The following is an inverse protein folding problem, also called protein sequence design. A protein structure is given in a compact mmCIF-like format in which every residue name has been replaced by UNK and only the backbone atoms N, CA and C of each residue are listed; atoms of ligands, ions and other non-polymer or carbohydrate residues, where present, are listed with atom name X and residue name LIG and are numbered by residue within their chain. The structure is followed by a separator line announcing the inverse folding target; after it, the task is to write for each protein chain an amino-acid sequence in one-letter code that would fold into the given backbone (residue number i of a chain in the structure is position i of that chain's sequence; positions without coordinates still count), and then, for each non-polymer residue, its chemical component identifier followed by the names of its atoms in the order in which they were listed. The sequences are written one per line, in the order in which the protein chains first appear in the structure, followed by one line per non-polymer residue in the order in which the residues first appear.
data_IF_661147657331
#
_entry.id   IF_661147657331
#
_cell.length_a   1.000
_cell.length_b   1.000
_cell.length_c   1.000
_cell.angle_alpha   90.00
_cell.angle_beta   90.00
_cell.angle_gamma   90.00
#
_symmetry.space_group_name_H-M   'P 1'
#
loop_
_entity.id
_entity.type
_entity.pdbx_description
1 polymer ?
#
# COMPACT_ATOMS: atom_id res chain seq x y z
N UNK A 1 0.38 0.70 6.40
CA UNK A 1 -0.10 -0.15 7.56
C UNK A 1 -2.04 -0.79 7.67
N UNK A 2 -3.04 0.05 7.75
CA UNK A 2 -4.33 0.00 8.04
C UNK A 2 -4.89 -0.66 6.87
N UNK A 3 -4.63 -0.60 5.82
CA UNK A 3 -5.23 -1.53 4.52
C UNK A 3 -4.23 -2.56 4.32
N UNK A 4 -3.02 -2.73 4.66
CA UNK A 4 -2.30 -4.14 4.59
C UNK A 4 -2.86 -5.15 5.52
N UNK A 5 -3.34 -4.40 7.01
CA UNK A 5 -3.83 -4.94 7.82
C UNK A 5 -5.24 -5.41 7.60
N UNK A 6 -6.21 -4.84 6.91
CA UNK A 6 -7.19 -4.87 6.00
C UNK A 6 -7.38 -6.29 5.58
N UNK A 7 -6.55 -5.63 4.70
CA UNK A 7 -6.26 -6.98 3.39
C UNK A 7 -5.93 -8.61 4.35
N UNK A 8 -5.33 -8.56 4.64
CA UNK A 8 -4.55 -9.72 5.60
C UNK A 8 -6.06 -9.99 6.50
N UNK A 9 -6.75 -9.74 6.92
CA UNK A 9 -7.82 -9.64 8.61
C UNK A 9 -9.29 -9.72 7.95
N UNK A 10 -9.60 -9.33 6.61
CA UNK A 10 -11.32 -9.01 6.64
C UNK A 10 -11.74 -7.80 7.09
N UNK A 11 -11.03 -6.97 7.89
CA UNK A 11 -11.60 -6.51 8.92
C UNK A 11 -11.31 -4.91 8.36
N UNK A 12 -12.38 -3.97 9.18
CA UNK A 12 -12.24 -3.08 9.64
C UNK A 12 -10.59 -2.10 10.23
N UNK A 13 -10.43 -1.21 10.07
CA UNK A 13 -9.38 -0.22 11.16
C UNK A 13 -10.01 -0.32 12.82
N UNK A 14 -10.89 -0.11 13.03
CA UNK A 14 -11.16 0.28 14.15
C UNK A 14 -11.85 -1.05 14.42
N UNK A 15 -11.71 -2.04 14.17
CA UNK A 15 -11.72 -3.91 14.57
C UNK A 15 -10.55 -4.14 14.69
N UNK A 16 -9.49 -4.12 13.71
CA UNK A 16 -8.47 -4.54 13.87
C UNK A 16 -7.44 -4.38 14.66
N UNK A 17 -7.38 -2.89 15.33
CA UNK A 17 -7.17 -2.01 16.13
C UNK A 17 -6.13 -0.87 15.11
N UNK A 18 -5.71 -1.31 13.94
CA UNK A 18 -4.27 -0.80 13.36
C UNK A 18 -5.52 0.59 12.37
N UNK A 19 -5.71 1.78 13.26
CA UNK A 19 -5.90 2.55 12.46
C UNK A 19 -5.51 3.77 11.98
N UNK A 20 -4.07 3.89 12.67
CA UNK A 20 -2.63 4.31 11.87
C UNK A 20 -1.37 4.07 11.17
N UNK A 21 -0.85 4.86 11.05
CA UNK A 21 0.69 4.42 11.10
C UNK A 21 1.34 4.24 12.13
N UNK A 22 2.24 3.14 12.34
CA UNK A 22 3.23 3.12 13.59
C UNK A 22 2.10 2.07 14.83
N UNK A 23 1.25 1.76 14.53
CA UNK A 23 0.40 0.37 15.29
C UNK A 23 0.54 -0.34 14.42
N UNK A 24 0.96 -1.61 15.32
CA UNK A 24 1.22 -3.03 14.70
C UNK A 24 -0.05 -3.73 14.76
N UNK A 25 -0.14 -4.57 13.68
CA UNK A 25 -1.30 -5.64 14.17
C UNK A 25 -0.71 -6.79 15.20
N UNK A 26 -1.74 -6.74 16.36
CA UNK A 26 -1.60 -7.64 17.59
C UNK A 26 -1.06 -8.90 17.30
N UNK A 27 -0.18 -10.24 17.60
CA UNK A 27 0.33 -11.05 17.24
C UNK A 27 -1.04 -12.08 17.72
N UNK A 28 -1.12 -12.83 16.75
CA UNK A 28 -2.57 -13.94 17.13
C UNK A 28 -3.57 -13.36 16.39
N UNK A 29 -3.93 -12.52 16.13
CA UNK A 29 -4.94 -12.29 15.09
C UNK A 29 -4.97 -13.01 14.34
N UNK A 30 -6.18 -13.72 13.68
CA UNK A 30 -7.02 -14.27 12.68
C UNK A 30 -6.76 -13.48 11.40
N UNK A 31 -5.62 -14.36 10.59
CA UNK A 31 -5.84 -13.66 9.01
C UNK A 31 -6.64 -15.00 8.24
N UNK A 32 -6.64 -13.93 6.63
CA UNK A 32 -7.22 -15.38 5.64
C UNK A 32 -6.54 -16.15 5.57
N UNK A 33 -4.93 -15.95 5.22
CA UNK A 33 -3.87 -16.63 5.36
C UNK A 33 -3.40 -17.59 6.39
N UNK A 34 -3.76 -17.75 7.62
CA UNK A 34 -3.55 -18.47 8.76
C UNK A 34 -4.66 -19.63 8.56
N UNK A 35 -6.15 -19.35 7.67
CA UNK A 35 -6.83 -20.52 7.16
C UNK A 35 -6.49 -21.38 6.26
N UNK A 36 -5.74 -20.17 5.22
CA UNK A 36 -5.35 -21.47 4.08
C UNK A 36 -4.17 -22.07 4.47
N UNK A 37 -3.23 -21.43 5.36
CA UNK A 37 -1.89 -22.52 6.24
C UNK A 37 -2.75 -23.78 6.89
N UNK A 38 -3.78 -23.51 8.04
CA UNK A 38 -4.68 -24.39 8.56
C UNK A 38 -5.36 -25.82 8.21
N UNK A 39 -5.27 -24.98 6.49
CA UNK A 39 -6.14 -26.08 5.83
C UNK A 39 -5.40 -27.11 5.37
N UNK A 40 -3.92 -26.93 6.08
CA UNK A 40 -3.11 -27.75 5.45
C UNK A 40 -2.97 -28.02 3.91
N UNK A 41 -3.36 -27.68 3.26
CA UNK A 41 -3.26 -27.92 1.83
C UNK A 41 -2.30 -26.67 0.62
N UNK A 42 -1.86 -25.70 1.66
CA UNK A 42 -1.65 -24.16 0.76
C UNK A 42 -0.33 -24.34 1.40
N UNK A 43 0.80 -23.62 0.94
CA UNK A 43 1.98 -23.23 1.20
C UNK A 43 1.79 -21.96 1.31
N UNK A 44 2.25 -21.24 2.16
CA UNK A 44 1.56 -19.53 1.72
C UNK A 44 3.34 -18.85 2.27
N UNK A 45 3.38 -18.06 1.09
CA UNK A 45 4.45 -17.43 1.11
C UNK A 45 4.83 -15.55 0.92
N UNK A 46 5.72 -14.86 1.29
CA UNK A 46 5.50 -13.43 1.12
C UNK A 46 6.87 -12.98 0.52
N UNK A 47 7.15 -12.22 -0.62
CA UNK A 47 8.44 -11.61 -0.62
C UNK A 47 8.39 -10.11 -0.98
N UNK A 48 9.39 -9.59 -0.40
CA UNK A 48 8.91 -8.02 -0.48
C UNK A 48 8.77 -7.16 1.11
N UNK A 49 7.91 -6.19 0.97
CA UNK A 49 6.94 -5.33 2.57
C UNK A 49 5.66 -5.91 2.45
N UNK A 50 5.94 -6.33 3.94
CA UNK A 50 4.40 -6.49 4.47
C UNK A 50 3.65 -5.67 5.02
N UNK A 51 4.57 -4.83 6.35
CA UNK A 51 4.09 -3.84 7.02
C UNK A 51 2.84 -4.11 7.78
N UNK A 52 2.85 -5.27 8.63
CA UNK A 52 1.71 -5.28 9.54
C UNK A 52 2.20 -4.62 10.37
N UNK A 53 3.52 -4.48 10.89
CA UNK A 53 4.15 -4.38 12.26
C UNK A 53 5.45 -3.48 11.72
N UNK A 54 5.55 -2.61 12.08
CA UNK A 54 6.62 -1.20 12.56
C UNK A 54 7.92 -1.64 12.35
N UNK A 55 8.41 -1.50 11.47
CA UNK A 55 9.94 -2.23 11.13
C UNK A 55 11.20 -0.88 11.24
N UNK A 56 11.17 0.35 11.88
CA UNK A 56 11.94 0.74 12.36
C UNK A 56 12.53 0.90 13.73
N UNK A 57 13.80 1.82 14.10
CA UNK A 57 14.58 1.42 15.18
C UNK A 57 13.61 1.94 16.25
N UNK A 58 13.89 1.51 17.93
CA UNK A 58 13.18 1.71 18.45
C UNK A 58 13.64 3.20 19.30
N UNK A 59 12.55 3.74 19.21
CA UNK A 59 12.54 5.57 20.17
C UNK A 59 12.17 5.78 21.20
N UNK A 60 12.68 6.14 22.26
CA UNK A 60 11.97 6.62 23.53
C UNK A 60 11.33 5.49 24.53
N UNK A 61 9.59 5.80 23.47
CA UNK A 61 8.67 5.07 24.31
C UNK A 61 8.49 3.45 23.83
N UNK A 62 9.07 2.79 22.80
CA UNK A 62 8.86 1.86 22.01
C UNK A 62 9.45 0.56 22.59
N UNK A 63 10.15 0.63 23.92
CA UNK A 63 11.51 0.22 23.92
C UNK A 63 10.85 -1.57 24.23
N UNK A 64 9.38 -1.72 24.54
CA UNK A 64 8.31 -2.80 24.31
C UNK A 64 8.20 -3.45 22.54
N UNK A 65 8.63 -2.87 21.86
CA UNK A 65 8.19 -2.72 20.22
C UNK A 65 8.24 -4.36 20.39
N UNK A 66 7.49 -5.32 19.73
CA UNK A 66 7.15 -6.21 19.19
C UNK A 66 8.00 -7.19 18.80
N UNK A 67 8.62 -8.10 19.26
CA UNK A 67 9.76 -8.46 18.28
C UNK A 67 8.65 -9.04 17.12
N UNK A 68 9.29 -8.74 15.65
CA UNK A 68 8.99 -9.09 14.35
C UNK A 68 9.51 -9.16 13.81
N UNK A 69 9.40 -10.12 12.44
CA UNK A 69 9.98 -10.43 11.43
C UNK A 69 10.03 -9.29 10.82
N UNK A 70 9.06 -8.61 10.41
CA UNK A 70 9.61 -7.10 9.51
C UNK A 70 10.54 -5.82 10.45
N UNK A 71 11.31 -6.40 11.52
CA UNK A 71 12.09 -5.35 11.99
C UNK A 71 13.07 -5.37 11.54
N UNK A 72 14.22 -4.39 11.30
CA UNK A 72 15.00 -4.38 10.56
C UNK A 72 16.26 -4.83 11.12
N UNK A 73 16.61 -4.50 12.11
CA UNK A 73 17.63 -4.54 13.18
C UNK A 73 17.97 -6.16 14.09
N UNK A 74 18.67 -6.81 13.41
CA UNK A 74 18.89 -8.11 13.96
C UNK A 74 19.47 -8.81 15.01
N UNK A 75 20.46 -7.21 15.48
CA UNK A 75 21.23 -7.31 16.96
C UNK A 75 20.57 -7.06 18.32
N UNK A 76 19.33 -6.78 18.38
CA UNK A 76 18.06 -6.73 19.15
C UNK A 76 17.22 -7.68 19.43
N UNK A 77 17.16 -8.82 18.30
CA UNK A 77 16.41 -9.46 18.82
C UNK A 77 16.85 -11.65 18.46
N UNK A 78 17.63 -11.29 17.77
CA UNK A 78 18.61 -12.76 17.58
C UNK A 78 17.63 -13.62 16.19
N UNK A 79 17.53 -14.82 16.59
CA UNK A 79 16.69 -15.76 15.00
C UNK A 79 14.91 -15.29 15.08
N UNK A 80 14.62 -14.36 14.31
CA UNK A 80 13.45 -14.15 13.87
C UNK A 80 12.51 -15.29 13.37
N UNK A 81 13.16 -16.89 13.07
CA UNK A 81 12.40 -17.59 12.48
C UNK A 81 11.45 -18.47 13.66
N UNK A 82 11.66 -18.08 15.08
CA UNK A 82 10.85 -18.64 15.87
C UNK A 82 9.77 -18.05 16.17
N UNK A 83 9.07 -16.85 14.53
CA UNK A 83 7.73 -16.45 14.55
C UNK A 83 7.06 -16.59 13.06
N UNK A 84 7.57 -17.89 12.78
CA UNK A 84 7.43 -18.73 11.58
C UNK A 84 6.21 -19.81 12.38
N UNK A 85 5.31 -19.56 12.05
CA UNK A 85 4.58 -18.74 10.66
C UNK A 85 3.78 -17.13 10.95
N UNK A 86 4.78 -16.55 9.88
CA UNK A 86 3.82 -14.94 10.58
C UNK A 86 2.85 -14.61 9.83
N UNK A 87 1.92 -13.99 10.59
CA UNK A 87 0.08 -13.96 10.07
C UNK A 87 -0.25 -14.89 9.25
N UNK A 88 0.34 -16.35 9.43
CA UNK A 88 -0.18 -17.28 8.39
C UNK A 88 1.29 -17.67 7.05
N UNK A 89 2.14 -17.19 7.02
CA UNK A 89 3.03 -16.83 6.32
C UNK A 89 4.01 -17.54 6.75
N UNK A 90 4.27 -19.10 5.64
CA UNK A 90 5.30 -20.44 6.10
C UNK A 90 6.77 -19.71 5.63
N UNK A 91 6.98 -18.92 4.36
CA UNK A 91 7.95 -18.28 3.78
C UNK A 91 7.89 -17.27 3.70
N UNK A 92 8.88 -16.15 3.90
CA UNK A 92 9.01 -14.86 4.05
C UNK A 92 10.49 -14.83 3.74
N UNK A 93 10.44 -13.52 2.96
CA UNK A 93 11.22 -12.91 2.60
C UNK A 93 11.52 -11.02 2.48
N UNK A 94 12.23 -10.43 3.06
CA UNK A 94 11.70 -9.17 3.38
C UNK A 94 12.49 -8.44 2.79
N UNK A 95 12.17 -6.82 2.54
CA UNK A 95 12.90 -6.21 2.54
C UNK A 95 12.09 -4.51 2.82
N UNK A 96 12.41 -4.00 3.63
CA UNK A 96 12.30 -2.51 4.47
C UNK A 96 12.65 -1.03 3.90
N UNK A 97 11.89 -0.28 4.34
CA UNK A 97 12.25 0.92 3.59
C UNK A 97 12.22 0.99 2.20
N UNK A 98 12.40 2.07 1.04
CA UNK A 98 11.89 2.39 0.02
C UNK A 98 12.95 2.97 -0.85
N UNK A 99 13.10 2.89 -2.11
CA UNK A 99 13.97 3.05 -2.99
C UNK A 99 15.11 2.57 -2.34
N UNK A 100 16.38 4.32 -2.22
CA UNK A 100 17.78 3.92 -2.05
C UNK A 100 17.85 3.44 -0.48
N UNK A 101 16.39 3.81 0.15
CA UNK A 101 16.47 3.80 2.01
C UNK A 101 16.13 1.87 2.23
N UNK A 102 15.82 1.00 0.91
CA UNK A 102 15.71 -0.17 0.97
C UNK A 102 16.26 -0.81 1.93
N UNK A 103 16.16 -1.58 2.81
CA UNK A 103 17.51 -2.37 4.11
C UNK A 103 16.42 -3.60 4.47
N UNK A 104 16.86 -4.16 5.64
CA UNK A 104 16.63 -5.32 6.27
C UNK A 104 17.38 -6.95 5.94
N UNK A 105 17.73 -7.53 6.83
CA UNK A 105 18.93 -8.80 6.45
C UNK A 105 18.60 -9.35 5.34
N UNK A 106 17.48 -10.06 4.89
CA UNK A 106 17.09 -10.60 3.67
C UNK A 106 17.65 -9.95 2.51
N UNK A 107 17.29 -8.90 2.47
CA UNK A 107 17.64 -8.78 1.01
C UNK A 107 19.43 -8.03 1.14
N UNK A 108 19.71 -7.21 2.40
CA UNK A 108 20.83 -7.32 2.42
C UNK A 108 21.82 -8.53 2.34
N UNK A 109 21.69 -9.35 2.41
CA UNK A 109 22.45 -10.88 2.38
C UNK A 109 22.02 -10.69 0.90
N UNK A 110 21.04 -11.07 0.47
CA UNK A 110 20.68 -11.50 -0.84
C UNK A 110 21.41 -10.48 -2.10
N UNK A 111 21.56 -9.30 -1.67
CA UNK A 111 22.96 -8.55 -2.55
C UNK A 111 24.11 -8.96 -2.33
N UNK A 112 24.49 -9.43 -1.18
CA UNK A 112 25.73 -9.53 -1.11
C UNK A 112 26.16 -11.03 -2.04
N UNK A 113 24.96 -12.04 -1.57
CA UNK A 113 25.18 -13.00 -2.70
C UNK A 113 25.36 -13.08 -4.36
N UNK A 114 24.79 -11.76 -4.72
CA UNK A 114 24.54 -11.40 -6.14
C UNK A 114 25.79 -10.55 -6.59
N UNK A 115 26.50 -9.78 -5.55
CA UNK A 115 28.00 -9.56 -5.60
C UNK A 115 28.74 -10.38 -5.38
N UNK A 116 28.92 -11.12 -4.72
CA UNK A 116 29.64 -12.74 -4.42
C UNK A 116 30.10 -13.32 -6.48
N UNK A 117 28.97 -13.40 -6.47
CA UNK A 117 27.90 -14.36 -8.23
C UNK A 117 28.93 -13.37 -9.16
N UNK A 118 28.52 -12.07 -8.79
CA UNK A 118 29.06 -11.34 -10.16
C UNK A 118 29.63 -9.79 -9.62
N UNK A 119 31.30 -9.65 -9.32
CA UNK A 119 31.65 -8.39 -8.23
C UNK A 119 31.57 -7.19 -9.49
N UNK A 120 31.49 -7.45 -10.75
CA UNK A 120 31.17 -6.03 -11.20
C UNK A 120 29.36 -5.13 -10.60
N UNK A 121 28.88 -5.75 -9.98
CA UNK A 121 27.43 -5.36 -9.67
C UNK A 121 28.22 -4.24 -8.66
N UNK A 122 28.85 -4.97 -7.62
CA UNK A 122 29.57 -3.96 -6.24
C UNK A 122 30.26 -2.55 -6.48
N UNK A 123 30.90 -2.52 -7.75
CA UNK A 123 31.75 -1.54 -8.18
C UNK A 123 31.01 -0.31 -8.01
N UNK A 124 29.72 -0.08 -8.04
CA UNK A 124 29.07 1.88 -8.18
C UNK A 124 28.82 1.98 -6.95
N UNK A 125 28.83 0.82 -5.80
CA UNK A 125 28.62 0.99 -4.68
C UNK A 125 29.43 0.99 -2.66
N UNK A 126 28.98 1.78 -2.44
CA UNK A 126 30.04 1.36 -1.01
C UNK A 126 29.12 0.81 0.09
N UNK A 127 29.26 0.16 -0.06
CA UNK A 127 28.43 -1.59 0.72
C UNK A 127 29.28 -1.44 1.67
N UNK A 128 28.85 -1.03 2.51
CA UNK A 128 29.36 -1.21 4.16
C UNK A 128 29.04 -2.09 4.72
N UNK A 129 29.51 -3.41 4.34
CA UNK A 129 28.90 -4.31 4.36
C UNK A 129 28.98 -5.01 5.95
N UNK A 130 29.77 -3.84 6.93
CA UNK A 130 30.21 -4.29 8.09
C UNK A 130 28.64 -3.48 8.92
N UNK A 131 28.07 -2.67 8.33
CA UNK A 131 26.73 -2.21 9.48
C UNK A 131 25.60 -3.15 9.11
N UNK A 132 25.21 -3.62 10.15
CA UNK A 132 23.83 -4.50 10.33
C UNK A 132 22.96 -3.80 9.74
N UNK A 133 22.72 -2.39 10.02
CA UNK A 133 21.71 -1.87 9.55
C UNK A 133 21.46 -1.78 7.85
N UNK A 134 22.67 -2.58 6.94
CA UNK A 134 22.76 -2.56 6.13
C UNK A 134 21.79 -2.04 4.86
N UNK A 135 22.21 -0.49 4.94
CA UNK A 135 22.26 0.44 3.68
C UNK A 135 22.77 0.26 2.75
N UNK A 136 22.56 0.01 1.06
CA UNK A 136 23.40 0.15 -0.02
C UNK A 136 23.41 1.62 -0.15
N UNK A 137 25.09 2.10 0.55
CA UNK A 137 25.14 3.55 0.01
C UNK A 137 25.69 3.49 -1.47
N UNK A 138 25.06 5.02 -1.50
CA UNK A 138 25.78 5.42 -3.30
C UNK A 138 26.18 6.46 -3.60
N UNK A 139 26.34 7.41 -4.57
CA UNK A 139 26.77 8.44 -4.81
C UNK A 139 24.88 9.16 -5.25
N UNK A 140 24.15 10.11 -4.38
CA UNK A 140 22.94 10.53 -4.81
C UNK A 140 23.13 12.26 -5.89
N UNK A 141 22.52 12.32 -6.58
CA UNK A 141 22.36 13.21 -7.52
C UNK A 141 20.97 14.06 -7.17
N UNK A 142 20.85 15.19 -6.55
CA UNK A 142 19.62 15.41 -5.98
C UNK A 142 18.93 16.06 -7.62
N UNK A 143 17.90 16.04 -8.08
CA UNK A 143 16.87 16.46 -9.10
C UNK A 143 15.85 17.46 -8.73
N UNK A 144 15.44 18.02 -7.56
CA UNK A 144 14.87 18.74 -7.44
C UNK A 144 15.60 20.17 -6.94
N UNK A 145 15.14 21.12 -7.20
CA UNK A 145 15.24 22.39 -6.96
C UNK A 145 14.45 23.18 -5.77
N UNK A 146 14.67 22.77 -4.62
CA UNK A 146 13.76 23.54 -3.23
C UNK A 146 14.87 23.08 -1.94
N UNK A 147 14.35 24.39 -1.61
CA UNK A 147 15.01 24.36 -0.07
C UNK A 147 14.78 23.41 0.83
N UNK A 148 13.38 22.50 0.74
CA UNK A 148 13.14 22.08 1.41
C UNK A 148 13.75 20.42 1.76
N UNK A 149 14.67 20.43 2.62
CA UNK A 149 15.49 19.26 3.13
C UNK A 149 15.12 17.73 2.52
N UNK A 150 13.59 17.63 2.66
CA UNK A 150 12.84 16.09 2.82
C UNK A 150 12.32 15.94 1.07
N UNK A 151 12.02 17.09 0.85
CA UNK A 151 11.58 17.13 -0.66
C UNK A 151 12.88 17.01 -1.71
N UNK A 152 13.62 17.84 -1.03
CA UNK A 152 15.19 17.45 -2.24
C UNK A 152 15.39 16.22 -2.36
N UNK A 153 15.26 15.43 -1.62
CA UNK A 153 15.52 13.99 -1.47
C UNK A 153 14.98 13.04 -2.10
N UNK A 154 13.57 13.62 -2.50
CA UNK A 154 12.72 13.33 -3.14
C UNK A 154 12.77 12.34 -4.66
N UNK A 155 13.19 13.12 -5.64
CA UNK A 155 14.00 12.85 -7.02
C UNK A 155 15.37 13.25 -6.90
N UNK A 156 15.92 11.31 -6.95
CA UNK A 156 17.62 11.11 -7.00
C UNK A 156 18.00 9.81 -7.94
N UNK A 157 18.94 10.71 -8.51
CA UNK A 157 19.66 9.71 -9.61
C UNK A 157 20.80 8.70 -8.81
N UNK A 158 20.81 7.59 -8.79
CA UNK A 158 21.87 6.80 -8.03
C UNK A 158 22.20 6.02 -8.80
N UNK A 159 23.53 4.87 -8.12
CA UNK A 159 24.21 4.09 -9.04
C UNK A 159 23.69 2.67 -8.62
N UNK A 160 23.07 2.15 -8.19
CA UNK A 160 22.77 0.95 -7.43
C UNK A 160 22.16 0.05 -8.73
N UNK A 161 22.31 -0.38 -9.30
CA UNK A 161 22.53 -1.38 -10.51
C UNK A 161 21.03 -1.93 -10.70
N UNK A 162 20.43 -1.82 -11.67
CA UNK A 162 18.78 -2.94 -11.75
C UNK A 162 18.84 -3.88 -10.78
N UNK A 163 19.70 -4.77 -11.26
CA UNK A 163 19.85 -6.31 -10.90
C UNK A 163 19.89 -6.20 -9.37
N UNK A 164 20.44 -4.90 -8.51
CA UNK A 164 20.09 -5.04 -7.28
C UNK A 164 19.65 -4.36 -6.42
N UNK A 165 18.47 -3.51 -7.38
CA UNK A 165 17.43 -2.64 -6.63
C UNK A 165 16.19 -3.81 -6.00
N UNK A 166 15.16 -3.37 -5.09
CA UNK A 166 14.16 -3.97 -4.35
C UNK A 166 13.38 -4.43 -5.24
N UNK A 167 13.14 -3.70 -6.36
CA UNK A 167 12.17 -4.64 -7.16
C UNK A 167 12.73 -6.07 -7.59
N UNK A 168 13.90 -5.93 -8.10
CA UNK A 168 14.81 -7.24 -8.42
C UNK A 168 14.60 -8.45 -7.27
N UNK A 169 15.38 -8.12 -6.29
CA UNK A 169 14.93 -8.85 -4.84
C UNK A 169 13.68 -9.98 -4.88
N UNK A 170 12.43 -8.83 -4.90
CA UNK A 170 11.22 -9.04 -5.00
C UNK A 170 10.75 -10.40 -6.15
N UNK A 171 11.12 -9.81 -7.02
CA UNK A 171 10.66 -10.61 -8.28
C UNK A 171 11.48 -12.09 -8.53
N UNK A 172 12.96 -11.83 -8.47
CA UNK A 172 13.53 -13.00 -8.35
C UNK A 172 13.24 -14.03 -7.09
N UNK A 173 13.04 -14.09 -5.94
CA UNK A 173 12.45 -14.41 -4.99
C UNK A 173 10.82 -15.17 -5.54
N UNK A 174 10.41 -14.35 -6.11
CA UNK A 174 9.17 -15.11 -6.36
C UNK A 174 9.41 -15.92 -7.15
N UNK A 175 9.63 -15.70 -8.66
CA UNK A 175 10.33 -16.71 -9.02
C UNK A 175 10.77 -17.88 -9.05
N UNK A 176 11.57 -17.91 -7.85
CA UNK A 176 12.45 -19.15 -7.34
C UNK A 176 11.22 -19.68 -6.86
N UNK A 177 10.35 -19.07 -6.25
CA UNK A 177 9.34 -19.69 -5.03
C UNK A 177 8.61 -20.56 -5.96
N UNK A 178 8.15 -19.95 -7.11
CA UNK A 178 7.25 -20.88 -8.33
C UNK A 178 8.12 -21.65 -8.91
N UNK A 179 9.21 -21.85 -8.94
CA UNK A 179 10.28 -22.68 -10.00
C UNK A 179 10.08 -23.91 -8.61
N UNK A 180 10.53 -23.73 -7.60
CA UNK A 180 10.63 -24.69 -6.53
C UNK A 180 9.10 -25.28 -5.99
N UNK A 181 8.23 -24.43 -6.38
CA UNK A 181 7.20 -25.13 -6.10
C UNK A 181 6.36 -25.93 -7.67
N UNK A 182 6.80 -25.48 -8.56
CA UNK A 182 6.68 -26.27 -9.85
C UNK A 182 7.82 -27.87 -9.76
N UNK A 183 8.39 -28.31 -9.08
CA UNK A 183 9.58 -28.78 -8.83
C UNK A 183 9.11 -30.06 -7.92
N UNK A 184 8.06 -29.84 -7.38
CA UNK A 184 7.70 -30.34 -5.73
C UNK A 184 8.53 -30.27 -4.17
N UNK A 185 9.11 -29.03 -4.32
CA UNK A 185 9.84 -28.97 -3.15
C UNK A 185 9.23 -28.91 -2.06
N UNK A 186 8.03 -28.85 -1.83
CA UNK A 186 6.72 -28.66 -1.19
C UNK A 186 5.96 -30.25 -1.04
N UNK A 187 5.95 -30.21 0.04
CA UNK A 187 4.17 -31.28 0.46
C UNK A 187 2.60 -30.53 0.16
N UNK A 188 2.80 -29.54 -0.15
CA UNK A 188 1.16 -28.65 0.06
C UNK A 188 0.91 -28.91 -2.10
N UNK A 189 -0.12 -29.06 -1.80
CA UNK A 189 -0.85 -29.12 -3.24
C UNK A 189 -1.06 -27.46 -4.27
N UNK A 190 -1.61 -26.71 -3.24
CA UNK A 190 -1.46 -25.14 -3.87
C UNK A 190 -0.59 -24.29 -2.76
N UNK A 191 -0.18 -23.04 -3.38
CA UNK A 191 0.13 -22.21 -3.06
C UNK A 191 -0.63 -20.45 -3.20
N UNK A 192 0.17 -19.61 -1.66
CA UNK A 192 -0.44 -18.47 -1.68
C UNK A 192 0.96 -17.48 -2.28
N UNK A 193 0.83 -16.76 -2.77
CA UNK A 193 2.28 -15.93 -2.33
C UNK A 193 2.01 -14.50 -2.88
N UNK A 194 2.41 -13.57 -1.89
CA UNK A 194 2.62 -11.92 -2.24
C UNK A 194 3.49 -12.01 -2.58
N UNK A 195 3.48 -11.43 -3.82
CA UNK A 195 4.85 -10.62 -4.46
C UNK A 195 4.47 -9.03 -4.39
N UNK A 196 5.27 -8.39 -3.43
CA UNK A 196 4.52 -7.44 -2.77
C UNK A 196 6.03 -6.42 -2.77
N UNK A 197 5.56 -5.48 -3.77
CA UNK A 197 6.99 -4.73 -4.15
C UNK A 197 7.15 -3.03 -2.81
N UNK A 198 8.03 -2.48 -2.50
CA UNK A 198 7.80 -1.45 -2.01
C UNK A 198 7.94 0.09 -2.68
N UNK A 199 7.75 -0.29 -3.54
CA UNK A 199 7.94 0.81 -4.56
C UNK A 199 6.47 0.61 -5.10
N UNK A 200 5.56 2.01 -5.69
CA UNK A 200 6.72 3.10 -5.78
C UNK A 200 6.24 4.09 -5.10
N UNK A 201 6.47 3.69 -3.74
CA UNK A 201 6.43 4.55 -2.50
C UNK A 201 7.74 5.47 -2.61
N UNK A 202 7.92 6.93 -2.05
CA UNK A 202 8.50 7.90 -1.86
C UNK A 202 10.09 7.06 -1.35
N UNK A 203 11.44 7.76 -1.70
CA UNK A 203 12.07 8.61 -2.91
C UNK A 203 11.74 8.05 -3.98
N UNK A 204 11.41 8.46 -5.22
CA UNK A 204 10.96 8.02 -6.33
C UNK A 204 12.43 8.07 -7.25
N UNK A 205 13.35 6.65 -7.01
CA UNK A 205 14.74 7.24 -7.43
C UNK A 205 14.98 5.69 -8.09
N UNK A 206 14.43 5.53 -9.76
CA UNK A 206 14.24 4.36 -10.38
C UNK A 206 15.65 4.23 -10.66
N UNK A 207 16.15 2.94 -10.69
CA UNK A 207 17.86 2.44 -11.27
C UNK A 207 18.08 2.82 -12.92
N UNK A 208 19.15 2.86 -13.18
CA UNK A 208 19.80 2.55 -14.08
C UNK A 208 18.61 3.65 -15.59
N UNK A 209 18.30 3.03 -16.43
CA UNK A 209 17.42 3.25 -17.73
C UNK A 209 15.99 4.19 -16.82
N UNK A 210 15.86 3.26 -16.48
CA UNK A 210 14.27 3.71 -15.85
C UNK A 210 13.78 5.35 -15.17
N UNK A 211 15.28 5.79 -14.88
CA UNK A 211 15.68 7.35 -14.34
C UNK A 211 15.18 7.71 -15.40
N UNK A 212 15.56 7.79 -16.97
CA UNK A 212 15.66 8.86 -18.07
C UNK A 212 14.63 7.85 -18.87
N UNK A 213 13.66 7.08 -18.52
CA UNK A 213 12.54 6.68 -19.38
C UNK A 213 11.62 7.29 -19.98
N UNK A 214 11.14 8.12 -18.72
CA UNK A 214 9.99 9.52 -18.83
C UNK A 214 10.72 10.77 -18.96
N UNK A 215 10.73 11.69 -19.87
CA UNK A 215 11.20 12.59 -19.69
C UNK A 215 10.12 13.96 -18.97
N UNK A 216 10.49 14.91 -17.86
CA UNK A 216 9.40 15.91 -17.09
C UNK A 216 8.74 16.54 -18.57
N UNK A 217 9.02 16.71 -19.73
CA UNK A 217 8.28 17.49 -20.31
C UNK A 217 7.20 16.57 -20.82
N UNK A 218 7.17 15.02 -20.77
CA UNK A 218 5.93 14.65 -21.67
C UNK A 218 5.22 14.10 -21.04
N UNK A 219 5.08 14.61 -19.23
CA UNK A 219 4.46 14.58 -18.38
C UNK A 219 3.54 15.65 -18.62
N UNK A 220 2.24 15.48 -17.51
CA UNK A 220 1.61 16.62 -17.09
C UNK A 220 1.24 16.31 -15.66
N UNK A 221 0.89 17.83 -15.10
CA UNK A 221 0.88 17.81 -13.59
C UNK A 221 -0.58 17.61 -13.31
N UNK A 222 -1.24 16.93 -12.20
CA UNK A 222 -2.49 17.14 -11.96
C UNK A 222 -3.62 18.22 -12.26
N UNK A 223 -4.94 18.17 -12.82
CA UNK A 223 -5.71 19.10 -13.28
C UNK A 223 -6.12 20.05 -11.92
N UNK A 224 -6.07 19.46 -10.96
CA UNK A 224 -5.92 19.92 -9.14
C UNK A 224 -4.69 20.67 -9.35
N UNK A 225 -3.84 20.46 -9.73
CA UNK A 225 -2.45 20.83 -8.92
C UNK A 225 -2.74 22.86 -8.42
N UNK A 226 -3.25 23.74 -9.24
CA UNK A 226 -3.73 24.83 -8.97
C UNK A 226 -4.49 24.95 -8.01
N UNK A 227 -5.38 23.83 -7.05
CA UNK A 227 -6.04 24.15 -6.15
C UNK A 227 -5.69 24.96 -5.04
N UNK A 228 -6.30 25.98 -4.59
CA UNK A 228 -5.77 26.73 -3.74
C UNK A 228 -6.81 26.79 -2.08
N UNK A 229 -7.88 25.58 -2.18
CA UNK A 229 -8.17 24.88 -1.00
C UNK A 229 -9.31 26.24 -0.90
N UNK A 230 -9.44 27.04 -1.26
CA UNK A 230 -11.13 28.17 -0.97
C UNK A 230 -11.92 27.60 -0.44
N UNK A 231 -12.13 26.34 -1.22
CA UNK A 231 -13.67 25.62 -1.03
C UNK A 231 -12.97 24.30 -0.63
N UNK A 232 -12.13 23.50 0.16
CA UNK A 232 -12.14 22.61 0.24
C UNK A 232 -12.52 22.99 2.41
N UNK A 233 -12.72 21.40 2.76
CA UNK A 233 -12.73 21.52 4.07
C UNK A 233 -11.43 22.36 5.47
N UNK A 234 -12.15 22.85 6.55
CA UNK A 234 -10.98 23.78 7.40
C UNK A 234 -10.00 22.56 7.52
N UNK A 235 -9.91 21.05 7.53
CA UNK A 235 -8.52 20.44 7.81
C UNK A 235 -8.12 19.76 6.40
N UNK A 236 -8.41 20.07 5.08
CA UNK A 236 -7.31 20.59 4.25
C UNK A 236 -7.05 21.69 4.41
N UNK A 237 -7.59 22.78 4.47
CA UNK A 237 -7.02 24.43 4.20
C UNK A 237 -5.98 24.38 5.63
N UNK A 238 -6.39 23.63 6.80
CA UNK A 238 -5.38 23.63 7.54
C UNK A 238 -3.89 22.84 7.59
N UNK A 239 -3.92 21.96 6.93
CA UNK A 239 -2.93 21.15 6.64
C UNK A 239 -2.61 21.90 5.37
N UNK A 240 -3.07 22.60 4.48
CA UNK A 240 -2.46 23.15 3.55
C UNK A 240 -1.65 24.65 3.72
N UNK A 241 -2.76 25.25 4.53
CA UNK A 241 -1.56 26.58 5.40
C UNK A 241 -0.86 25.91 6.02
N UNK A 242 -0.68 25.20 6.54
CA UNK A 242 0.63 24.76 7.53
C UNK A 242 1.74 24.60 6.98
N UNK A 243 1.43 24.17 6.23
CA UNK A 243 3.40 23.84 5.41
C UNK A 243 3.66 24.73 4.08
N UNK A 244 2.55 25.72 3.92
CA UNK A 244 3.29 27.37 3.18
C UNK A 244 3.70 27.65 4.21
N UNK A 245 3.88 28.09 5.94
CA UNK A 245 3.98 28.46 6.54
C UNK A 245 4.98 27.77 7.65
N UNK A 246 5.31 26.86 7.23
CA UNK A 246 6.11 26.01 8.56
C UNK A 246 7.73 26.25 7.78
N UNK A 247 8.68 26.52 8.79
CA UNK A 247 10.18 26.50 7.95
C UNK A 247 10.34 25.29 8.53
N UNK A 248 9.85 23.88 7.90
CA UNK A 248 10.46 22.33 8.46
C UNK A 248 10.88 22.03 9.03
N UNK A 249 9.61 21.91 10.55
CA UNK A 249 9.87 21.07 11.79
C UNK A 249 8.50 20.40 12.29
N UNK A 250 7.47 20.39 11.10
CA UNK A 250 6.32 19.69 11.58
C UNK A 250 6.17 18.13 10.64
N UNK A 251 6.41 16.89 11.45
CA UNK A 251 6.84 15.77 10.52
C UNK A 251 5.22 15.25 10.25
N UNK A 252 5.11 14.90 9.07
CA UNK A 252 4.07 14.08 8.47
C UNK A 252 3.53 14.17 7.46
N UNK A 253 2.93 15.30 7.10
CA UNK A 253 2.00 15.31 5.97
C UNK A 253 3.25 16.21 4.88
N UNK A 254 3.26 16.18 3.56
CA UNK A 254 3.85 17.23 2.91
C UNK A 254 3.16 17.36 1.80
N UNK A 255 2.74 18.64 1.65
CA UNK A 255 1.96 19.58 0.81
C UNK A 255 3.13 19.58 -0.39
N UNK A 256 2.77 20.47 -1.36
CA UNK A 256 3.58 20.87 -2.66
C UNK A 256 4.37 22.31 -1.87
N UNK A 257 5.46 22.33 -1.13
CA UNK A 257 5.87 23.68 -1.13
C UNK A 257 5.80 24.79 -2.20
N UNK A 258 5.98 25.99 -1.50
CA UNK A 258 5.30 27.06 -2.43
C UNK A 258 7.14 27.55 -3.36
N UNK A 259 7.87 26.86 -3.19
CA UNK A 259 9.04 27.45 -4.12
C UNK A 259 9.31 25.95 -5.10
N UNK A 260 8.60 25.17 -4.70
CA UNK A 260 8.49 23.97 -5.63
C UNK A 260 7.48 23.88 -6.73
N UNK A 261 8.48 24.35 -8.14
CA UNK A 261 7.99 24.40 -9.43
C UNK A 261 6.52 23.15 -10.38
N UNK A 262 6.03 23.60 -11.01
CA UNK A 262 5.34 22.45 -11.98
C UNK A 262 6.22 21.82 -12.56
N UNK A 263 7.53 22.23 -12.78
CA UNK A 263 8.71 21.38 -13.43
C UNK A 263 9.21 20.78 -12.70
N UNK A 264 9.57 20.81 -11.42
CA UNK A 264 9.68 19.89 -10.38
C UNK A 264 8.79 19.23 -9.96
N UNK A 265 7.44 19.14 -10.22
CA UNK A 265 6.37 18.09 -9.83
C UNK A 265 6.41 17.41 -11.26
N UNK A 266 6.45 17.84 -12.21
CA UNK A 266 7.06 16.77 -13.38
C UNK A 266 7.57 15.75 -13.32
N UNK A 267 9.09 16.29 -12.68
CA UNK A 267 9.86 15.69 -12.26
C UNK A 267 9.82 14.70 -11.55
N UNK A 268 9.00 14.93 -10.72
CA UNK A 268 8.78 13.75 -9.44
C UNK A 268 7.29 12.72 -10.43
N UNK A 269 6.68 13.19 -10.62
CA UNK A 269 5.87 12.48 -11.91
C UNK A 269 6.78 11.43 -12.85
N UNK A 270 7.32 12.25 -13.83
CA UNK A 270 8.32 11.22 -14.00
C UNK A 270 9.10 10.15 -13.87
N UNK A 271 9.35 10.33 -12.38
CA UNK A 271 10.35 9.46 -11.65
C UNK A 271 10.27 8.30 -11.28
N UNK A 272 8.48 8.60 -11.27
CA UNK A 272 7.16 7.76 -10.19
C UNK A 272 6.96 6.63 -11.58
N UNK A 273 6.50 7.18 -12.65
CA UNK A 273 6.75 6.48 -13.74
C UNK A 273 7.49 5.46 -14.29
N UNK A 274 8.97 6.13 -14.28
CA UNK A 274 10.01 5.27 -13.99
C UNK A 274 10.20 3.82 -12.96
N UNK A 275 9.82 4.41 -12.13
CA UNK A 275 9.67 3.24 -10.61
C UNK A 275 8.09 2.02 -11.15
N UNK A 276 7.32 2.44 -11.69
CA UNK A 276 6.36 2.12 -11.74
C UNK A 276 6.36 0.87 -13.17
N UNK A 277 7.30 1.71 -14.06
CA UNK A 277 7.29 0.71 -15.46
C UNK A 277 8.23 -0.20 -15.25
N UNK A 278 9.37 -0.34 -13.76
CA UNK A 278 10.54 -1.24 -13.39
C UNK A 278 9.61 -2.30 -12.92
N UNK A 279 8.54 -1.95 -12.11
CA UNK A 279 7.10 -2.89 -11.72
C UNK A 279 6.83 -4.06 -12.59
N UNK A 280 5.96 -3.34 -13.67
CA UNK A 280 5.40 -3.84 -14.82
C UNK A 280 6.71 -4.53 -15.33
N UNK A 281 7.27 -4.38 -15.57
CA UNK A 281 8.43 -5.47 -16.24
C UNK A 281 9.02 -6.47 -15.40
N UNK A 282 8.66 -6.04 -13.91
CA UNK A 282 8.78 -7.33 -13.06
C UNK A 282 7.61 -8.32 -12.73
N UNK A 283 6.99 -7.70 -13.16
CA UNK A 283 5.66 -8.85 -13.09
C UNK A 283 5.16 -9.48 -14.34
N UNK A 284 5.40 -8.63 -15.42
CA UNK A 284 5.49 -9.27 -16.22
C UNK A 284 6.53 -10.64 -16.54
N UNK A 285 7.45 -10.76 -15.94
CA UNK A 285 8.77 -11.63 -15.96
C UNK A 285 7.67 -12.18 -14.94
N UNK A 286 7.38 -12.16 -13.78
CA UNK A 286 6.82 -13.10 -12.93
C UNK A 286 4.98 -14.09 -13.61
N UNK A 287 4.88 -13.66 -14.58
CA UNK A 287 3.80 -13.92 -15.65
C UNK A 287 4.85 -15.17 -15.89
N UNK A 288 5.55 -14.46 -16.79
CA UNK A 288 6.34 -15.48 -17.58
C UNK A 288 7.03 -16.90 -16.98
N UNK A 289 7.17 -16.68 -15.45
CA UNK A 289 7.48 -17.61 -14.94
C UNK A 289 6.41 -18.49 -14.75
N UNK A 290 4.89 -18.10 -14.44
CA UNK A 290 3.91 -19.03 -14.21
C UNK A 290 3.88 -20.07 -15.63
N UNK A 291 3.75 -19.10 -16.44
CA UNK A 291 3.51 -19.95 -17.84
C UNK A 291 4.71 -20.79 -18.21
N UNK A 292 5.72 -20.53 -17.78
CA UNK A 292 6.98 -21.44 -17.98
C UNK A 292 7.06 -22.46 -17.43
N UNK A 293 6.54 -22.24 -15.66
CA UNK A 293 6.54 -23.72 -14.71
C UNK A 293 4.99 -24.61 -15.38
N UNK A 294 4.47 -23.90 -16.13
CA UNK A 294 2.95 -24.91 -15.88
C UNK A 294 2.03 -24.51 -15.08
N UNK A 295 1.89 -23.13 -14.52
CA UNK A 295 1.15 -22.80 -13.27
C UNK A 295 0.10 -21.95 -13.73
N UNK A 296 -0.02 -21.14 -14.72
CA UNK A 296 -0.76 -20.17 -15.09
C UNK A 296 -1.91 -20.76 -15.50
N UNK A 297 -2.43 -21.57 -16.04
CA UNK A 297 -4.01 -22.46 -16.18
C UNK A 297 -5.03 -22.69 -14.83
N UNK A 298 -3.60 -22.58 -13.82
CA UNK A 298 -4.52 -22.93 -12.37
C UNK A 298 -4.07 -21.81 -11.08
N UNK A 299 -3.85 -20.98 -11.59
CA UNK A 299 -3.35 -19.95 -10.97
C UNK A 299 -4.56 -18.77 -11.00
N UNK A 300 -5.26 -18.03 -9.57
CA UNK A 300 -5.74 -17.00 -9.56
C UNK A 300 -4.39 -15.83 -9.81
N UNK A 301 -4.62 -14.55 -10.33
CA UNK A 301 -3.66 -13.72 -9.93
C UNK A 301 -4.61 -12.51 -9.75
N UNK A 302 -4.14 -12.07 -8.93
CA UNK A 302 -4.50 -10.61 -8.33
C UNK A 302 -3.20 -9.21 -8.50
N UNK A 303 -3.67 -8.04 -9.15
CA UNK A 303 -2.83 -6.98 -8.73
C UNK A 303 -3.62 -5.81 -8.07
N UNK A 304 -2.71 -5.69 -7.41
CA UNK A 304 -3.60 -4.46 -6.64
C UNK A 304 -2.54 -3.22 -6.07
N UNK A 305 -2.80 -2.01 -4.90
CA UNK A 305 -2.13 -1.96 -4.18
C UNK A 305 -2.49 -1.35 -2.89
N UNK A 306 -2.04 -1.02 -2.04
CA UNK A 306 -2.52 -0.79 -0.41
C UNK A 306 -2.72 0.72 -0.58
N UNK A 307 -2.62 2.31 -1.38
CA UNK A 307 -3.15 3.21 -1.52
C UNK A 307 -2.52 3.78 -2.70
N UNK A 308 -2.98 5.07 -2.90
CA UNK A 308 -2.45 5.71 -4.54
C UNK A 308 -1.30 6.61 -3.91
N UNK A 309 -0.93 7.66 -4.49
CA UNK A 309 0.19 8.97 -4.33
C UNK A 309 -0.40 10.22 -4.64
N UNK A 310 -0.79 10.96 -3.86
CA UNK A 310 -1.24 12.03 -4.81
C UNK A 310 -0.17 13.37 -5.88
N UNK A 311 0.75 12.94 -6.06
CA UNK A 311 1.64 13.52 -6.86
C UNK A 311 1.83 14.50 -7.08
N UNK A 312 1.21 15.78 -6.44
CA UNK A 312 0.15 17.28 -6.77
C UNK A 312 -1.08 17.09 -7.09
N UNK A 313 -1.80 16.34 -6.58
CA UNK A 313 -3.38 16.27 -6.81
C UNK A 313 -3.39 17.13 -5.59
N UNK A 314 -5.00 18.13 -6.03
CA UNK A 314 -5.30 19.27 -4.87
C UNK A 314 -3.50 20.18 -4.22
N UNK A 315 -2.43 19.71 -4.87
CA UNK A 315 -1.14 20.51 -4.55
C UNK A 315 -0.69 19.59 -3.00
N UNK A 316 -1.00 18.71 -2.86
CA UNK A 316 -0.50 17.29 -2.03
C UNK A 316 0.54 16.44 -2.52
N UNK A 317 1.40 16.07 -1.75
CA UNK A 317 2.59 14.83 -1.96
C UNK A 317 2.12 13.78 -1.38
N UNK A 318 2.24 12.48 -1.83
CA UNK A 318 2.52 11.30 -1.28
C UNK A 318 1.39 10.87 -0.66
N UNK A 319 1.50 10.71 0.62
CA UNK A 319 -0.12 9.91 1.67
C UNK A 319 -0.14 11.03 2.34
N UNK A 320 -1.50 10.92 2.89
CA UNK A 320 -1.52 11.44 4.15
C UNK A 320 -2.98 10.93 5.34
N UNK A 321 -3.73 12.36 5.73
CA UNK A 321 -5.23 11.91 5.75
C UNK A 321 -6.17 12.80 5.19
N UNK A 322 -5.63 12.45 3.80
CA UNK A 322 -6.34 13.21 2.55
C UNK A 322 -7.14 12.23 2.11
N UNK A 323 -8.61 12.25 1.48
CA UNK A 323 -9.70 11.30 1.22
C UNK A 323 -9.82 11.68 -0.22
N UNK A 324 -9.06 12.01 -0.95
CA UNK A 324 -9.48 12.48 -2.28
C UNK A 324 -9.01 11.28 -3.11
N UNK A 325 -9.67 11.55 -4.09
CA UNK A 325 -9.74 10.17 -4.93
C UNK A 325 -7.89 9.89 -5.75
N UNK A 326 -7.63 10.68 -5.90
CA UNK A 326 -6.02 10.14 -6.02
C UNK A 326 -4.90 9.75 -5.05
N UNK A 327 -5.63 9.47 -3.65
CA UNK A 327 -5.38 7.81 -2.95
C UNK A 327 -5.78 7.39 -2.87
N UNK A 328 -7.43 7.40 -2.55
CA UNK A 328 -8.34 5.86 -2.52
C UNK A 328 -8.52 5.48 -3.20
N UNK A 329 -8.69 6.06 -4.12
CA UNK A 329 -9.31 4.85 -5.49
C UNK A 329 -7.66 4.33 -6.15
N UNK A 330 -7.72 3.08 -6.09
CA UNK A 330 -6.70 2.24 -6.26
C UNK A 330 -6.73 1.20 -7.60
N UNK A 331 -5.50 0.84 -8.20
CA UNK A 331 -6.52 -0.43 -9.28
C UNK A 331 -6.43 -2.09 -8.75
N UNK A 332 -7.64 -2.09 -9.35
CA UNK A 332 -7.72 -4.07 -8.90
C UNK A 332 -8.14 -4.81 -10.17
N UNK A 333 -6.75 -5.95 -10.25
CA UNK A 333 -7.42 -6.53 -11.70
C UNK A 333 -7.04 -8.12 -11.32
N UNK A 334 -7.61 -8.78 -11.64
CA UNK A 334 -8.28 -10.16 -10.96
C UNK A 334 -8.61 -10.65 -12.34
N UNK A 335 -7.49 -11.78 -12.57
CA UNK A 335 -7.74 -13.04 -13.44
C UNK A 335 -7.38 -14.19 -12.57
N UNK A 336 -8.66 -15.00 -12.91
CA UNK A 336 -9.10 -16.45 -12.41
C UNK A 336 -8.95 -17.37 -13.71
N UNK A 337 -8.59 -19.02 -13.35
CA UNK A 337 -8.53 -19.71 -14.25
C UNK A 337 -9.61 -20.36 -14.99
N UNK A 338 -10.79 -20.21 -16.50
CA UNK A 338 -11.32 -20.06 -17.33
C UNK A 338 -12.29 -18.95 -17.14
N UNK A 339 -11.77 -18.05 -16.36
CA UNK A 339 -13.37 -16.91 -16.09
C UNK A 339 -12.78 -16.05 -17.45
N UNK A 340 -13.78 -15.12 -17.54
CA UNK A 340 -13.93 -13.79 -18.17
C UNK A 340 -12.49 -12.98 -18.37
N UNK A 341 -12.69 -12.55 -19.49
CA UNK A 341 -11.33 -11.21 -19.93
C UNK A 341 -11.92 -10.11 -20.72
N UNK A 342 -10.77 -9.18 -20.33
CA UNK A 342 -11.21 -8.31 -20.96
C UNK A 342 -12.43 -7.18 -20.33
N UNK A 343 -12.88 -7.39 -19.76
CA UNK A 343 -13.92 -6.83 -18.70
C UNK A 343 -13.88 -5.86 -17.92
N UNK A 344 -14.52 -4.54 -17.53
CA UNK A 344 -14.40 -3.79 -16.38
C UNK A 344 -16.08 -4.50 -15.28
N UNK A 345 -15.82 -3.49 -14.91
CA UNK A 345 -17.02 -4.02 -14.02
C UNK A 345 -17.48 -3.05 -13.30
N UNK A 346 -18.70 -2.32 -13.27
CA UNK A 346 -18.77 -1.07 -12.02
C UNK A 346 -19.01 -1.01 -10.98
N UNK A 347 -19.28 -2.33 -10.16
CA UNK A 347 -19.74 -2.74 -8.56
C UNK A 347 -18.35 -2.21 -8.03
N UNK A 348 -18.77 -1.20 -7.05
CA UNK A 348 -17.86 -0.72 -6.39
C UNK A 348 -17.21 -2.13 -5.09
N UNK A 349 -16.19 -2.08 -5.20
CA UNK A 349 -15.31 -3.02 -4.45
C UNK A 349 -14.45 -2.11 -3.49
N UNK A 350 -13.80 -2.69 -2.57
CA UNK A 350 -12.79 -2.26 -1.52
C UNK A 350 -12.34 -3.41 -1.22
N UNK A 351 -10.33 -2.90 -0.56
CA UNK A 351 -9.66 -3.74 -0.23
C UNK A 351 -10.22 -4.85 1.20
N UNK A 352 -10.90 -4.06 1.53
CA UNK A 352 -11.46 -5.64 2.53
C UNK A 352 -12.45 -6.81 2.01
N UNK A 353 -12.54 -6.60 0.55
CA UNK A 353 -13.30 -7.74 0.33
C UNK A 353 -12.42 -8.74 -0.57
N UNK A 354 -11.02 -8.33 -0.70
CA UNK A 354 -9.77 -9.76 -1.18
C UNK A 354 -9.74 -10.61 -0.50
N UNK A 355 -9.69 -10.64 0.64
CA UNK A 355 -9.58 -12.44 1.65
C UNK A 355 -11.05 -12.51 1.20
N UNK A 356 -12.22 -12.22 1.67
CA UNK A 356 -13.39 -13.32 1.25
C UNK A 356 -13.27 -14.03 0.35
N UNK A 357 -12.63 -12.99 -1.19
CA UNK A 357 -12.67 -13.68 -2.38
C UNK A 357 -11.94 -14.48 -2.48
N UNK A 358 -10.55 -14.58 -1.64
CA UNK A 358 -9.78 -15.59 -1.98
C UNK A 358 -10.00 -16.74 -1.19
N UNK A 359 -10.69 -16.84 0.00
CA UNK A 359 -11.44 -18.07 0.47
C UNK A 359 -12.32 -18.42 -0.16
N UNK A 360 -13.60 -18.01 -0.86
CA UNK A 360 -14.41 -18.75 -1.77
C UNK A 360 -13.87 -19.27 -2.71
N UNK A 361 -12.78 -18.34 -3.65
CA UNK A 361 -11.92 -19.26 -4.52
C UNK A 361 -11.43 -20.40 -4.19
N UNK A 362 -10.84 -20.69 -3.11
CA UNK A 362 -10.08 -21.03 -2.28
C UNK A 362 -11.12 -22.72 -2.09
N UNK A 363 -12.20 -22.55 -2.12
CA UNK A 363 -13.47 -23.29 -1.31
C UNK A 363 -13.26 -23.66 0.00
N UNK A 364 -12.25 -22.48 0.57
CA UNK A 364 -12.51 -22.41 2.25
C UNK A 364 -13.61 -21.60 2.89
N UNK A 365 -14.33 -21.94 4.18
CA UNK A 365 -15.61 -20.99 4.68
C UNK A 365 -15.19 -19.75 4.57
N UNK A 366 -16.12 -18.54 4.62
CA UNK A 366 -15.74 -17.63 5.15
C UNK A 366 -16.03 -17.15 6.45
N UNK A 367 -14.75 -16.89 7.45
CA UNK A 367 -15.25 -16.72 8.80
C UNK A 367 -16.37 -15.82 9.51
N UNK A 368 -16.98 -15.31 10.22
CA UNK A 368 -18.06 -14.61 11.01
C UNK A 368 -17.54 -13.47 10.69
N UNK A 369 -15.97 -12.88 11.72
CA UNK A 369 -15.17 -11.98 12.01
C UNK A 369 -15.06 -11.39 10.80
N UNK A 370 -14.80 -11.68 9.82
CA UNK A 370 -14.77 -11.03 9.00
C UNK A 370 -15.99 -9.98 8.09
N UNK A 371 -15.69 -8.54 7.18
CA UNK A 371 -16.68 -7.92 7.10
C UNK A 371 -16.26 -7.60 5.66
N UNK A 372 -15.74 -7.88 4.72
CA UNK A 372 -15.83 -7.46 3.56
C UNK A 372 -17.09 -8.39 3.04
N UNK A 373 -17.28 -8.56 1.30
CA UNK A 373 -18.02 -8.80 0.34
C UNK A 373 -17.56 -9.72 -0.77
N UNK A 374 -17.50 -11.36 -0.75
CA UNK A 374 -16.70 -11.72 -1.83
C UNK A 374 -17.25 -11.25 -3.09
N UNK A 375 -16.23 -11.18 -4.03
CA UNK A 375 -16.62 -10.80 -5.70
C UNK A 375 -16.43 -11.58 -6.53
N UNK A 376 -16.99 -12.54 -6.30
CA UNK A 376 -17.28 -13.80 -7.21
C UNK A 376 -18.69 -13.28 -7.89
N UNK A 377 -19.65 -13.09 -7.29
CA UNK A 377 -20.55 -12.72 -8.03
C UNK A 377 -20.43 -11.67 -9.65
N UNK A 378 -19.46 -10.95 -9.52
CA UNK A 378 -18.67 -9.45 -10.53
C UNK A 378 -17.87 -10.58 -10.95
N UNK A 379 -17.50 -11.40 -11.01
CA UNK A 379 -16.31 -12.44 -11.31
C UNK A 379 -16.88 -13.42 -12.90
N UNK A 380 -18.20 -13.87 -11.94
CA UNK A 380 -19.45 -14.49 -12.90
C UNK A 380 -20.16 -13.64 -13.87
N UNK A 381 -20.45 -12.57 -13.52
CA UNK A 381 -20.87 -11.78 -14.30
C UNK A 381 -20.56 -10.20 -14.15
N UNK A 382 -20.00 -9.57 -14.91
CA UNK A 382 -19.83 -8.41 -14.66
C UNK A 382 -20.84 -7.08 -14.43
N UNK A 383 -22.13 -7.62 -14.19
CA UNK A 383 -22.79 -6.42 -14.38
C UNK A 383 -23.94 -6.67 -12.83
N UNK A 384 -23.02 -7.52 -12.29
CA UNK A 384 -23.69 -7.86 -10.77
C UNK A 384 -22.86 -6.79 -9.79
N UNK A 385 -24.03 -6.41 -8.87
CA UNK A 385 -23.82 -5.34 -7.97
C UNK A 385 -23.72 -5.97 -6.96
N UNK A 386 -22.38 -5.80 -6.54
CA UNK A 386 -22.21 -6.28 -4.96
C UNK A 386 -22.36 -5.53 -3.91
N UNK A 387 -21.88 -4.34 -4.24
CA UNK A 387 -22.07 -2.94 -3.17
C UNK A 387 -22.52 -1.64 -4.10
N UNK A 388 -22.95 -1.02 -3.43
CA UNK A 388 -23.74 -0.07 -3.65
C UNK A 388 -22.81 1.22 -2.76
N UNK A 389 -22.14 1.10 -1.99
CA UNK A 389 -21.16 2.26 -1.16
C UNK A 389 -20.11 1.60 -0.40
N UNK A 390 -19.10 1.69 0.23
CA UNK A 390 -17.68 1.91 0.86
C UNK A 390 -17.47 2.88 1.86
N UNK A 391 -16.80 2.25 2.84
CA UNK A 391 -16.77 2.81 3.77
C UNK A 391 -15.42 2.63 4.47
N UNK A 392 -14.58 4.31 3.92
CA UNK A 392 -13.00 3.70 4.24
C UNK A 392 -12.83 4.61 6.26
N UNK A 393 -12.28 4.06 6.88
CA UNK A 393 -11.81 4.67 8.02
C UNK A 393 -10.51 4.71 8.22
N UNK A 394 -10.52 5.88 8.33
CA UNK A 394 -8.34 6.76 8.77
C UNK A 394 -8.69 7.37 10.12
N UNK A 395 -7.76 7.31 10.96
CA UNK A 395 -7.28 8.08 12.07
C UNK A 395 -6.39 8.81 11.92
N UNK A 396 -5.71 10.06 12.23
CA UNK A 396 -4.66 11.14 12.16
C UNK A 396 -4.16 11.33 13.27
N UNK A 397 -3.65 10.44 14.19
CA UNK A 397 -2.83 10.37 15.87
C UNK A 397 -2.31 12.09 16.29
N UNK A 398 -1.49 12.84 15.21
CA UNK A 398 -1.14 13.96 15.64
C UNK A 398 -2.13 14.69 15.57
N UNK A 399 -2.86 14.72 14.41
CA UNK A 399 -3.98 16.25 14.73
C UNK A 399 -5.51 15.60 15.64
N UNK A 400 -5.44 14.32 16.23
CA UNK A 400 -6.29 13.63 16.92
C UNK A 400 -7.54 13.76 16.57
N UNK A 401 -7.74 13.61 14.87
CA UNK A 401 -8.83 13.54 13.89
C UNK A 401 -8.98 12.37 13.64
N UNK A 402 -10.24 11.70 13.87
CA UNK A 402 -11.19 10.67 13.17
C UNK A 402 -12.30 10.68 11.83
N UNK A 403 -11.51 10.56 11.25
CA UNK A 403 -12.47 10.39 9.78
C UNK A 403 -13.14 9.11 9.10
N UNK A 404 -14.19 9.30 8.72
CA UNK A 404 -15.45 8.24 8.41
C UNK A 404 -16.10 8.80 7.04
N UNK A 405 -15.44 8.04 5.75
CA UNK A 405 -15.33 8.39 4.61
C UNK A 405 -16.85 7.00 4.29
N UNK A 406 -17.61 7.77 2.97
CA UNK A 406 -18.70 7.04 2.98
C UNK A 406 -18.61 7.43 1.07
N UNK A 407 -18.53 6.03 0.37
CA UNK A 407 -18.77 6.66 -1.17
C UNK A 407 -19.37 5.85 -1.84
N UNK A 408 -20.11 6.51 -2.53
CA UNK A 408 -21.27 5.96 -3.36
C UNK A 408 -20.66 5.82 -4.83
N UNK A 409 -21.71 5.57 -6.12
CA UNK A 409 -21.51 5.42 -7.29
C UNK A 409 -21.47 6.86 -7.70
N UNK A 410 -22.06 7.52 -6.82
CA UNK A 410 -22.43 9.44 -7.20
C UNK A 410 -21.48 10.36 -6.28
N UNK A 411 -21.47 9.55 -4.80
CA UNK A 411 -21.16 10.74 -3.63
C UNK A 411 -19.92 10.19 -3.02
N UNK A 412 -19.14 11.46 -2.78
CA UNK A 412 -18.24 11.05 -1.47
C UNK A 412 -18.77 12.01 -0.40
N UNK A 413 -18.91 11.31 1.18
CA UNK A 413 -19.36 12.11 2.14
C UNK A 413 -18.07 11.46 3.04
N UNK A 414 -17.16 12.39 4.00
CA UNK A 414 -16.65 12.25 4.68
C UNK A 414 -16.69 13.00 6.04
N UNK A 415 -16.79 12.56 7.08
CA UNK A 415 -16.80 12.94 8.45
C UNK A 415 -15.52 13.23 9.40
N UNK A 416 -15.37 14.84 9.63
CA UNK A 416 -14.41 14.97 10.76
C UNK A 416 -14.87 14.86 11.91
N UNK A 417 -14.39 15.44 12.76
CA UNK A 417 -15.00 15.61 14.24
C UNK A 417 -15.84 16.80 14.71
N UNK A 418 -15.88 18.04 13.62
CA UNK A 418 -17.03 18.42 14.12
C UNK A 418 -17.05 19.22 12.69
N UNK A 419 -16.83 19.04 11.39
CA UNK A 419 -16.89 19.50 9.95
C UNK A 419 -16.80 18.34 8.83
N UNK A 420 -16.96 18.66 7.66
CA UNK A 420 -17.11 17.53 6.58
C UNK A 420 -16.75 17.72 5.58
N UNK A 421 -16.55 16.74 4.59
CA UNK A 421 -16.67 17.14 2.85
C UNK A 421 -17.39 16.14 2.31
N UNK A 422 -18.37 17.03 1.63
CA UNK A 422 -19.48 16.75 0.77
C UNK A 422 -18.70 16.74 -0.85
N UNK A 423 -19.24 15.62 -1.63
CA UNK A 423 -18.43 15.98 -2.91
C UNK A 423 -19.62 15.07 -4.03
N UNK A 424 -19.96 15.75 -5.16
CA UNK A 424 -20.85 14.95 -6.12
C UNK A 424 -19.69 14.63 -7.21
N UNK A 425 -19.77 13.48 -7.24
CA UNK A 425 -17.89 12.48 -7.94
C UNK A 425 -18.38 12.68 -9.27
N UNK A 426 -19.73 12.50 -10.24
CA UNK A 426 -20.11 12.40 -11.42
C UNK A 426 -19.76 14.00 -12.00
N UNK A 427 -20.48 15.30 -11.09
CA UNK A 427 -19.93 16.61 -12.18
C UNK A 427 -19.02 16.95 -10.75
N UNK A 428 -18.44 16.92 -10.49
CA UNK A 428 -17.10 17.05 -10.09
C UNK A 428 -16.09 15.87 -9.51
N UNK A 429 -15.67 15.34 -10.52
CA UNK A 429 -14.78 14.27 -10.54
C UNK A 429 -13.69 14.68 -9.56
N UNK A 430 -12.97 15.48 -9.96
CA UNK A 430 -11.76 16.56 -9.40
C UNK A 430 -11.99 16.96 -7.61
N UNK A 431 -13.06 17.04 -7.10
CA UNK A 431 -13.26 16.89 -5.81
C UNK A 431 -13.08 18.68 -5.15
N UNK A 432 -13.58 19.63 -6.45
CA UNK A 432 -12.98 21.03 -6.19
C UNK A 432 -13.75 21.81 -5.55
N UNK A 433 -15.30 21.49 -5.39
CA UNK A 433 -16.24 21.78 -4.76
C UNK A 433 -17.06 21.20 -3.85
N UNK A 434 -16.46 21.80 -2.47
CA UNK A 434 -17.04 20.46 -1.25
C UNK A 434 -18.42 21.85 -1.13
N UNK A 435 -19.54 20.84 -1.01
CA UNK A 435 -20.98 21.00 -1.19
C UNK A 435 -21.22 20.88 0.79
N UNK A 436 -20.78 20.72 1.46
CA UNK A 436 -20.70 20.66 2.64
C UNK A 436 -21.53 21.65 3.68
N UNK A 437 -21.37 22.85 3.46
CA UNK A 437 -22.19 23.97 3.80
C UNK A 437 -22.86 24.45 3.01
N UNK A 438 -23.32 24.06 1.71
CA UNK A 438 -24.60 24.41 0.91
C UNK A 438 -25.57 23.73 1.38
N UNK A 439 -26.65 24.70 1.38
CA UNK A 439 -28.02 23.71 2.70
C UNK A 439 -28.81 23.06 1.17
N UNK A 440 -29.00 23.63 -0.03
CA UNK A 440 -29.34 23.14 -1.19
C UNK A 440 -29.07 21.33 -0.81
N UNK A 441 -28.18 20.87 -0.52
CA UNK A 441 -27.65 19.59 -0.45
C UNK A 441 -28.08 19.34 0.66
N UNK A 442 -29.07 19.81 1.64
CA UNK A 442 -28.98 19.20 3.06
C UNK A 442 -29.47 17.87 3.05
N UNK A 443 -30.75 17.87 2.09
CA UNK A 443 -31.39 16.38 2.25
C UNK A 443 -30.40 14.83 1.75
N UNK A 444 -29.42 15.21 1.08
CA UNK A 444 -28.49 14.03 0.43
C UNK A 444 -27.18 14.36 1.65
N UNK A 445 -27.12 15.38 1.78
CA UNK A 445 -26.57 15.08 3.36
C UNK A 445 -26.61 14.73 4.55
N UNK A 446 -27.95 14.28 4.64
CA UNK A 446 -28.54 13.89 6.00
C UNK A 446 -28.68 12.19 5.28
N UNK A 447 -29.47 12.07 4.46
CA UNK A 447 -29.05 10.83 3.87
C UNK A 447 -28.04 9.83 3.97
N UNK A 448 -26.72 10.51 3.22
CA UNK A 448 -25.72 9.85 3.45
C UNK A 448 -24.79 9.83 4.53
N UNK A 449 -25.04 10.82 5.76
CA UNK A 449 -24.45 10.59 7.18
C UNK A 449 -25.43 9.32 7.74
N UNK A 450 -26.40 9.51 7.39
CA UNK A 450 -27.55 8.09 7.78
C UNK A 450 -27.31 6.82 7.58
N UNK A 451 -26.99 6.60 6.18
CA UNK A 451 -25.74 5.69 5.35
C UNK A 451 -24.57 5.02 6.48
N UNK A 452 -23.41 6.37 6.65
CA UNK A 452 -22.30 6.44 6.70
C UNK A 452 -22.37 6.18 8.77
N UNK A 453 -23.81 6.91 9.43
CA UNK A 453 -23.84 6.11 10.63
C UNK A 453 -23.93 4.58 10.58
N UNK A 454 -25.46 4.24 9.83
CA UNK A 454 -25.92 2.53 9.94
C UNK A 454 -24.32 1.72 9.45
N UNK A 455 -23.47 2.19 8.27
CA UNK A 455 -22.57 1.33 8.41
C UNK A 455 -21.75 1.44 9.65
N UNK A 456 -21.60 2.31 10.14
CA UNK A 456 -20.56 2.45 11.42
C UNK A 456 -20.90 1.88 12.46
N UNK A 457 -22.29 1.63 12.77
CA UNK A 457 -22.57 0.88 14.34
C UNK A 457 -22.67 -0.10 14.15
N UNK A 458 -22.66 -0.42 12.41
CA UNK A 458 -22.81 -2.67 12.42
C UNK A 458 -21.29 -3.15 12.97
N UNK A 459 -19.94 -1.94 12.79
CA UNK A 459 -18.93 -2.53 12.65
C UNK A 459 -18.58 -2.56 13.99
N UNK A 460 -18.47 -3.81 15.24
CA UNK A 460 -18.13 -4.05 16.10
C UNK A 460 -17.14 -5.22 16.22
N UNK A 461 -16.47 -5.01 17.06
CA UNK A 461 -15.33 -6.10 17.62
C UNK A 461 -16.56 -7.54 18.31
N UNK A 462 -16.44 -8.28 17.87
CA UNK A 462 -17.22 -9.45 18.44
C UNK A 462 -16.11 -9.78 19.82
N UNK A 463 -16.80 -9.32 20.58
CA UNK A 463 -16.38 -9.89 22.01
C UNK A 463 -17.48 -10.78 22.45
N UNK A 464 -16.96 -11.66 23.08
CA UNK A 464 -17.58 -12.64 24.28
C UNK A 464 -18.11 -12.07 25.17
N UNK A 465 -19.23 -12.02 25.81
CA UNK A 465 -20.15 -11.56 27.10
C UNK A 465 -19.67 -12.41 27.76
N UNK A 466 -18.63 -11.55 29.11
CA UNK A 466 -17.99 -12.05 30.52
C UNK A 466 -19.49 -12.49 31.26
N UNK A 467 -20.51 -12.41 31.26
CA UNK A 467 -22.32 -13.31 32.03
C UNK A 467 -23.06 -12.61 31.31
N UNK A 468 -23.90 -13.33 31.76
CA UNK A 468 -25.16 -13.67 31.33
C UNK A 468 -26.24 -13.07 31.83
N UNK A 469 -27.14 -11.82 31.29
CA UNK A 469 -28.19 -11.43 32.01
C UNK A 469 -29.25 -12.36 32.34
#
# INVERSE_FOLDING_TARGET
MPNRSTIFTGQYPSVHGVTTNGRNLPQGTNTFVDILLKSGIYHTASFGKIHLNYFGAESGEFKNALKSQEFAHPRQYGDLTQYSPYFGLDEVKLVSGHGTLCGHPDYINWVKKEVERDPSLGKPLRIKLSNPDGLIQTKLNISLNTTDPLLKLQVVRHKVPEELYSTSFVKENTIDFLKRFSEGSYSKENFLVFCSFPDPHHPFSPPGRYFDMYRPEEVTVPETFNDNHENSSEFNKKHYNTLIRSEGTEKGIFPVPKDLTEEDVKKVIAASYGVEKMIDDAVGEVLDALSKFGLSENTVVIFTTDHGDLGGDHRFFFKGPFLYQGLIKIPFLIKIPNGLANLDCNSLASSIDIPETILELAGMPIPDFMQGKSLIPVLKNPEEIVKNDVLIEMDDDHNNEKTRTLITDEWRITVFSDHGDLYNLKEDSNELNNLWYDTSFNEIKIELLLKLFKKSSKISKSVLRDCGF
#
